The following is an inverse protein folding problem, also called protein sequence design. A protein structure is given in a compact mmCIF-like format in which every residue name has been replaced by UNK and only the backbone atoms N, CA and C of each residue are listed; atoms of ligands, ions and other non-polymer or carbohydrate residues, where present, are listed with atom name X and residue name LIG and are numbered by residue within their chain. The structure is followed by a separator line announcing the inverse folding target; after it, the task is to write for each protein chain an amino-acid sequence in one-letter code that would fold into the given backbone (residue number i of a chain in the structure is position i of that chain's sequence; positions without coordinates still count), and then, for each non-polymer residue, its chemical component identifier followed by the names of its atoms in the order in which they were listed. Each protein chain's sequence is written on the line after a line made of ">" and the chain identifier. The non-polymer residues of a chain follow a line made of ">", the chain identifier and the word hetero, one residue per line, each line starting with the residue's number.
data_IF_228414395760
#
_entry.id   IF_228414395760
#
_cell.length_a   1.000
_cell.length_b   1.000
_cell.length_c   1.000
_cell.angle_alpha   90.00
_cell.angle_beta   90.00
_cell.angle_gamma   90.00
#
_symmetry.space_group_name_H-M   'P 1'
#
loop_
_entity.id
_entity.type
_entity.pdbx_description
1 polymer ?
#
# COMPACT_ATOMS: atom_id res chain seq x y z
N UNK A 1 -15.47 5.80 8.06
CA UNK A 1 -15.48 4.34 7.17
C UNK A 1 -14.37 5.13 6.01
N UNK A 2 -13.46 4.20 5.66
CA UNK A 2 -12.63 4.14 4.67
C UNK A 2 -13.00 4.78 3.33
N UNK A 3 -11.89 5.80 2.90
CA UNK A 3 -11.72 6.16 1.68
C UNK A 3 -10.56 4.85 0.89
N UNK A 4 -11.22 4.23 -0.37
CA UNK A 4 -10.15 3.22 -0.89
C UNK A 4 -10.27 3.47 -2.16
N UNK A 5 -9.12 3.68 -2.93
CA UNK A 5 -9.04 3.65 -4.49
C UNK A 5 -8.08 2.53 -4.92
N UNK A 6 -8.79 1.64 -6.07
CA UNK A 6 -7.69 0.91 -7.11
C UNK A 6 -7.48 2.31 -8.15
N UNK A 7 -6.37 2.20 -8.70
CA UNK A 7 -6.43 3.03 -9.72
C UNK A 7 -4.83 3.40 -10.78
N UNK A 8 -5.39 3.58 -11.48
CA UNK A 8 -3.60 3.77 -12.63
C UNK A 8 -3.07 4.84 -12.27
N UNK A 9 -3.91 5.98 -12.25
CA UNK A 9 -3.35 7.57 -12.05
C UNK A 9 -2.61 7.48 -10.61
N UNK A 10 -1.80 8.71 -10.68
CA UNK A 10 -1.10 9.11 -9.77
C UNK A 10 -1.93 9.67 -8.34
N UNK A 11 -1.14 9.95 -7.34
CA UNK A 11 -2.44 10.27 -6.00
C UNK A 11 -1.38 11.69 -5.44
N UNK A 12 -2.21 12.88 -5.18
CA UNK A 12 -1.81 13.61 -4.87
C UNK A 12 -1.36 13.81 -2.80
N UNK A 13 -0.80 13.50 -2.29
CA UNK A 13 -0.99 13.18 -1.29
C UNK A 13 -1.20 14.27 0.30
N UNK A 14 -0.40 15.44 -0.44
CA UNK A 14 -1.30 16.59 0.31
C UNK A 14 -2.48 16.72 0.38
N UNK A 15 -3.24 16.75 -0.73
CA UNK A 15 -4.71 16.64 -0.66
C UNK A 15 -5.52 15.85 -0.11
N UNK A 16 -4.54 14.39 -0.37
CA UNK A 16 -5.64 13.43 0.63
C UNK A 16 -5.49 13.25 2.20
N UNK A 17 -4.07 14.08 2.50
CA UNK A 17 -4.23 14.53 4.48
C UNK A 17 -5.13 15.42 4.38
N UNK A 18 -5.45 16.32 3.35
CA UNK A 18 -6.31 17.76 3.79
C UNK A 18 -7.78 17.13 4.04
N UNK A 19 -7.83 16.10 3.10
CA UNK A 19 -9.10 16.15 2.88
C UNK A 19 -9.64 14.69 3.81
N UNK A 20 -8.91 14.73 4.49
CA UNK A 20 -8.99 13.12 5.67
C UNK A 20 -8.71 14.20 7.03
N UNK A 21 -8.23 15.17 7.26
CA UNK A 21 -8.31 16.03 8.33
C UNK A 21 -9.30 17.80 8.49
N UNK A 22 -9.63 18.16 6.88
CA UNK A 22 -10.57 19.03 7.03
C UNK A 22 -12.15 19.14 8.13
N UNK A 23 -11.18 20.26 8.82
CA UNK A 23 -12.88 20.66 9.88
C UNK A 23 -12.59 19.62 11.12
N UNK A 24 -11.71 18.40 11.35
CA UNK A 24 -11.53 17.83 12.62
C UNK A 24 -10.47 18.74 13.14
N UNK A 25 -10.96 18.24 14.81
CA UNK A 25 -9.65 18.78 16.39
C UNK A 25 -9.98 17.36 16.67
N UNK A 26 -10.41 15.82 16.95
CA UNK A 26 -9.89 15.16 17.18
C UNK A 26 -9.17 14.12 16.60
N UNK A 27 -8.39 14.39 16.07
CA UNK A 27 -6.88 13.58 15.26
C UNK A 27 -5.94 13.65 15.96
N UNK A 28 -5.29 13.31 16.80
CA UNK A 28 -4.10 13.41 17.57
C UNK A 28 -2.82 13.40 16.69
N UNK A 29 -2.85 12.31 15.77
CA UNK A 29 -1.85 12.26 14.93
C UNK A 29 -2.30 11.39 13.46
N UNK A 30 -1.65 11.28 12.50
CA UNK A 30 -1.48 10.47 11.31
C UNK A 30 -0.35 9.51 11.00
N UNK A 31 -0.63 8.50 10.39
CA UNK A 31 0.16 7.52 9.68
C UNK A 31 0.22 7.56 7.87
N UNK A 32 1.34 7.66 7.80
CA UNK A 32 1.17 7.77 6.47
C UNK A 32 2.75 6.87 5.76
N UNK A 33 1.77 5.86 5.04
CA UNK A 33 3.60 5.52 4.04
C UNK A 33 2.89 5.49 2.97
N UNK A 34 3.91 5.57 2.20
CA UNK A 34 3.96 5.88 0.37
C UNK A 34 5.04 4.77 -0.10
N UNK A 35 4.50 3.80 -0.93
CA UNK A 35 5.25 2.91 -1.36
C UNK A 35 5.38 3.20 -2.95
N UNK A 36 7.03 3.56 -3.42
CA UNK A 36 7.55 3.62 -4.41
C UNK A 36 8.06 2.62 -5.02
N UNK A 37 7.78 2.52 -6.58
CA UNK A 37 8.76 1.75 -7.42
C UNK A 37 10.71 2.16 -7.21
N UNK A 38 11.10 0.93 -6.73
CA UNK A 38 12.38 1.24 -6.86
C UNK A 38 13.44 0.15 -7.89
N UNK A 39 14.07 1.09 -7.93
CA UNK A 39 15.26 0.82 -8.95
C UNK A 39 16.35 -0.33 -7.92
N UNK A 40 15.87 -1.81 -7.57
CA UNK A 40 16.85 -2.35 -6.74
C UNK A 40 17.66 -3.71 -7.89
N UNK A 41 18.89 -3.42 -7.94
CA UNK A 41 19.98 -3.59 -8.70
C UNK A 41 20.29 -5.26 -7.67
N UNK A 42 19.99 -4.90 -6.48
CA UNK A 42 20.51 -5.39 -5.00
C UNK A 42 19.71 -7.29 -4.70
N UNK A 43 18.59 -6.97 -5.29
CA UNK A 43 17.82 -8.31 -5.48
C UNK A 43 17.40 -9.39 -6.81
N UNK A 44 17.96 -8.68 -7.66
CA UNK A 44 17.86 -9.48 -8.67
C UNK A 44 18.84 -10.46 -9.15
N UNK A 45 18.51 -11.78 -9.48
CA UNK A 45 19.27 -12.48 -9.39
C UNK A 45 20.78 -12.40 -10.76
N UNK A 46 20.26 -11.37 -11.31
CA UNK A 46 21.20 -11.16 -12.74
C UNK A 46 21.70 -9.44 -12.37
N UNK A 47 21.47 -9.20 -11.21
CA UNK A 47 21.97 -7.54 -11.37
C UNK A 47 21.67 -6.47 -11.95
N UNK A 48 20.61 -6.60 -12.50
CA UNK A 48 19.54 -5.78 -13.76
C UNK A 48 19.34 -4.92 -13.15
N UNK A 49 18.96 -3.76 -13.64
CA UNK A 49 18.33 -2.49 -13.40
C UNK A 49 16.52 -2.75 -13.50
N UNK A 50 15.19 -2.47 -12.89
CA UNK A 50 14.31 -2.86 -13.18
C UNK A 50 14.05 -1.48 -14.17
N UNK A 51 13.33 -2.23 -15.42
CA UNK A 51 12.66 -1.31 -16.38
C UNK A 51 11.33 -0.40 -15.72
N UNK A 52 10.62 -1.42 -15.56
CA UNK A 52 9.11 -1.14 -15.27
C UNK A 52 8.65 -2.35 -14.32
N UNK A 53 7.73 -1.58 -13.59
CA UNK A 53 6.86 -3.01 -13.00
C UNK A 53 5.28 -2.84 -13.33
N UNK A 54 4.63 -3.79 -13.45
CA UNK A 54 3.40 -4.04 -13.87
C UNK A 54 2.60 -4.49 -12.72
N UNK A 55 1.54 -4.01 -11.63
CA UNK A 55 0.67 -5.07 -11.21
C UNK A 55 -1.00 -5.07 -11.84
N UNK A 56 -1.32 -6.56 -11.89
CA UNK A 56 -2.80 -6.22 -11.88
C UNK A 56 -3.38 -6.98 -10.72
N UNK A 57 -4.63 -6.82 -11.18
CA UNK A 57 -5.66 -7.39 -9.98
C UNK A 57 -7.06 -7.32 -10.31
N UNK A 58 -8.27 -8.16 -10.03
CA UNK A 58 -9.58 -8.21 -10.23
C UNK A 58 -10.14 -7.20 -9.45
N UNK A 59 -10.53 -6.08 -10.27
CA UNK A 59 -11.48 -4.93 -9.76
C UNK A 59 -12.06 -5.34 -8.48
N UNK A 60 -13.27 -5.88 -8.67
CA UNK A 60 -14.23 -5.65 -7.22
C UNK A 60 -13.56 -7.07 -6.24
N UNK A 61 -12.93 -8.19 -6.71
CA UNK A 61 -12.41 -8.74 -5.33
C UNK A 61 -11.42 -7.97 -4.87
N UNK A 62 -10.69 -6.81 -4.90
CA UNK A 62 -9.56 -6.54 -4.66
C UNK A 62 -10.19 -5.02 -3.88
N UNK A 63 -10.86 -4.22 -4.17
CA UNK A 63 -12.06 -3.29 -3.73
C UNK A 63 -12.66 -4.10 -2.40
N UNK A 64 -13.10 -5.36 -2.17
CA UNK A 64 -13.74 -5.96 -1.41
C UNK A 64 -12.92 -6.23 -0.25
N UNK A 65 -11.49 -7.09 -0.83
CA UNK A 65 -10.23 -7.40 0.28
C UNK A 65 -9.63 -6.17 0.80
N UNK A 66 -9.56 -5.26 0.43
CA UNK A 66 -9.20 -3.87 0.82
C UNK A 66 -10.29 -3.60 1.94
N UNK A 67 -11.54 -3.45 1.27
CA UNK A 67 -12.59 -3.05 2.53
C UNK A 67 -12.34 -3.98 3.37
N UNK A 68 -12.62 -5.26 3.74
CA UNK A 68 -12.65 -5.84 5.15
C UNK A 68 -11.48 -5.65 5.60
N UNK A 69 -10.17 -5.81 5.32
CA UNK A 69 -9.01 -5.08 6.00
C UNK A 69 -8.82 -3.49 6.32
N UNK A 70 -9.38 -2.87 6.04
CA UNK A 70 -9.49 -1.03 6.24
C UNK A 70 -10.84 -1.48 7.39
N UNK A 71 -11.40 -2.05 7.68
CA UNK A 71 -12.85 -2.12 8.61
C UNK A 71 -11.88 -3.00 9.67
N UNK A 72 -11.15 -4.01 9.51
CA UNK A 72 -10.56 -4.51 10.29
C UNK A 72 -9.70 -3.36 11.09
N UNK A 73 -8.95 -2.89 10.32
CA UNK A 73 -7.99 -1.50 11.27
C UNK A 73 -8.74 -0.93 12.19
N UNK A 74 -10.03 -0.26 11.49
CA UNK A 74 -10.94 0.65 11.71
C UNK A 74 -11.01 0.56 13.53
N UNK A 75 -11.67 -0.85 13.51
CA UNK A 75 -12.18 -1.58 14.91
C UNK A 75 -11.31 -1.54 15.77
N UNK A 76 -10.18 -2.36 15.11
CA UNK A 76 -8.96 -2.59 15.95
C UNK A 76 -7.81 -1.42 16.68
N UNK A 77 -7.90 0.02 16.07
CA UNK A 77 -7.15 0.69 16.64
C UNK A 77 -8.29 2.10 17.18
N UNK A 78 -9.90 1.47 16.74
CA UNK A 78 -10.59 2.79 16.92
C UNK A 78 -9.79 4.04 16.24
N UNK A 79 -9.81 3.83 14.42
CA UNK A 79 -9.34 4.94 13.55
C UNK A 79 -10.41 6.14 13.52
N UNK A 80 -10.22 7.61 13.67
CA UNK A 80 -10.77 7.96 13.06
C UNK A 80 -10.87 8.58 11.57
N UNK A 81 -10.19 7.85 11.13
CA UNK A 81 -9.90 7.92 9.26
C UNK A 81 -9.05 7.14 8.84
N UNK A 82 -9.38 6.56 7.86
CA UNK A 82 -7.89 6.02 7.32
C UNK A 82 -8.36 5.94 5.55
N UNK A 83 -7.26 5.43 4.77
CA UNK A 83 -7.32 6.38 3.55
C UNK A 83 -6.31 5.28 2.81
N UNK A 84 -6.75 4.25 1.98
CA UNK A 84 -5.92 3.43 0.81
C UNK A 84 -6.44 3.84 -0.64
N UNK A 85 -5.11 3.91 -1.14
CA UNK A 85 -5.16 4.19 -3.08
C UNK A 85 -4.23 3.80 -3.17
N UNK A 86 -4.45 2.58 -3.62
CA UNK A 86 -3.05 1.67 -4.82
C UNK A 86 -2.99 1.55 -5.71
N UNK A 87 -2.25 1.86 -6.52
CA UNK A 87 -2.23 1.86 -8.06
C UNK A 87 -2.41 0.77 -8.52
N UNK A 88 -2.00 0.28 -10.06
CA UNK A 88 -2.31 -0.59 -10.86
C UNK A 88 -1.78 -0.20 -12.42
N UNK A 89 -1.40 -0.92 -12.90
CA UNK A 89 -0.62 -0.99 -14.57
C UNK A 89 0.53 -1.09 -14.18
N UNK A 90 1.55 -0.05 -15.65
CA UNK A 90 2.94 0.00 -15.47
C UNK A 90 3.10 1.30 -14.86
N UNK A 91 4.31 0.94 -14.55
CA UNK A 91 5.30 1.51 -13.47
C UNK A 91 6.22 1.59 -13.53
N UNK A 92 6.77 2.97 -13.67
CA UNK A 92 8.62 3.29 -13.85
C UNK A 92 9.47 3.17 -12.53
N UNK A 93 10.66 3.17 -12.04
CA UNK A 93 10.88 3.40 -10.66
C UNK A 93 11.15 4.78 -10.96
N UNK A 94 10.68 5.06 -9.02
CA UNK A 94 10.42 6.44 -8.60
C UNK A 94 8.81 6.93 -8.69
N UNK A 95 8.16 6.19 -9.25
CA UNK A 95 6.61 6.45 -9.54
C UNK A 95 6.28 6.16 -7.76
N UNK A 96 5.19 6.82 -7.63
CA UNK A 96 4.56 5.83 -6.82
C UNK A 96 3.23 4.99 -6.48
N UNK A 97 3.47 3.80 -5.94
CA UNK A 97 2.57 2.88 -5.79
C UNK A 97 1.23 2.77 -4.52
N UNK A 98 1.40 3.13 -3.67
CA UNK A 98 0.43 2.83 -2.62
C UNK A 98 0.67 4.04 -1.67
N UNK A 99 -0.80 4.65 -1.07
CA UNK A 99 -0.77 5.18 0.02
C UNK A 99 -1.17 5.03 0.67
N UNK A 100 -0.91 4.81 1.96
CA UNK A 100 -1.80 4.44 3.30
C UNK A 100 -1.65 5.59 4.76
N UNK A 101 -3.26 6.42 4.35
CA UNK A 101 -3.15 6.82 5.60
C UNK A 101 -3.93 6.81 6.95
N UNK A 102 -3.46 6.34 7.66
CA UNK A 102 -4.50 6.50 9.28
C UNK A 102 -4.21 7.43 10.21
N UNK A 103 -5.43 7.99 10.71
CA UNK A 103 -5.67 8.90 11.74
C UNK A 103 -6.42 8.44 12.82
N UNK A 104 -5.72 8.62 13.91
CA UNK A 104 -6.24 8.20 15.35
C UNK A 104 -5.95 9.48 16.54
N UNK A 105 -6.65 9.19 17.45
CA UNK A 105 -6.03 10.33 18.82
C UNK A 105 -4.83 10.53 19.11
N UNK A 106 -4.41 9.08 19.09
CA UNK A 106 -2.76 9.46 19.58
C UNK A 106 -1.91 8.27 18.56
N UNK A 107 -0.69 8.50 18.63
CA UNK A 107 0.18 8.13 17.54
C UNK A 107 0.34 6.77 17.03
N UNK A 108 0.31 5.90 18.46
CA UNK A 108 0.68 4.84 18.63
C UNK A 108 -0.24 3.70 17.57
N UNK A 109 -1.68 4.39 17.80
CA UNK A 109 -2.78 3.50 16.85
C UNK A 109 -2.46 3.81 15.23
N UNK A 110 -2.43 5.23 15.42
CA UNK A 110 -1.73 5.76 13.98
C UNK A 110 -0.57 4.99 13.44
N UNK A 111 0.12 4.84 14.09
CA UNK A 111 1.57 3.70 13.70
C UNK A 111 1.43 2.61 13.48
N UNK A 112 0.79 2.01 13.90
CA UNK A 112 0.26 0.23 14.28
C UNK A 112 -0.74 0.07 13.05
N UNK A 113 -1.83 1.05 12.64
CA UNK A 113 -2.64 0.66 12.02
C UNK A 113 -2.03 0.25 10.54
N UNK A 114 -1.07 1.69 10.24
CA UNK A 114 -0.19 1.77 9.01
C UNK A 114 0.57 0.96 8.73
N UNK A 115 1.14 -0.02 9.47
CA UNK A 115 2.31 -1.10 9.52
C UNK A 115 0.92 -2.02 9.15
N UNK A 116 0.11 -2.08 9.72
CA UNK A 116 -0.70 -3.12 9.40
C UNK A 116 -1.33 -3.64 8.08
N UNK A 117 -1.84 -2.14 7.95
CA UNK A 117 -2.44 -2.07 6.45
C UNK A 117 -1.46 -2.55 5.22
N UNK A 118 0.37 -1.95 5.37
CA UNK A 118 1.08 -1.83 4.61
C UNK A 118 1.66 -3.38 4.47
N UNK A 119 1.87 -4.31 5.44
CA UNK A 119 2.25 -5.74 5.81
C UNK A 119 1.04 -6.61 5.11
N UNK A 120 -0.05 -6.12 5.21
CA UNK A 120 -1.05 -7.19 4.55
C UNK A 120 -1.00 -6.87 3.00
N UNK A 121 -1.14 -5.65 2.31
CA UNK A 121 -0.93 -5.42 0.92
C UNK A 121 -0.31 -5.82 0.47
N UNK A 122 1.10 -6.13 0.87
CA UNK A 122 2.19 -6.50 0.42
C UNK A 122 2.16 -8.05 0.35
N UNK A 123 1.27 -8.44 1.21
CA UNK A 123 1.16 -10.56 1.14
C UNK A 123 -0.23 -10.59 0.97
N UNK A 124 -1.17 -9.93 1.43
CA UNK A 124 -2.34 -10.80 1.08
C UNK A 124 -3.46 -10.15 0.02
N UNK A 125 -2.90 -9.15 -0.20
CA UNK A 125 -3.58 -8.32 -1.29
C UNK A 125 -3.78 -8.80 -2.76
N UNK A 126 -4.60 -8.58 -3.47
CA UNK A 126 -4.57 -9.71 -4.83
C UNK A 126 -4.71 -9.24 -5.67
N UNK A 127 -3.23 -8.99 -6.12
CA UNK A 127 -2.33 -8.35 -6.66
C UNK A 127 -1.54 -8.80 -7.38
N UNK A 128 -1.16 -9.12 -8.97
CA UNK A 128 -0.20 -9.73 -9.73
C UNK A 128 0.88 -8.80 -10.01
N UNK A 129 2.58 -9.21 -9.55
CA UNK A 129 3.12 -8.46 -10.34
C UNK A 129 3.73 -8.57 -10.75
N UNK A 130 4.17 -7.85 -11.92
CA UNK A 130 5.41 -8.50 -13.69
C UNK A 130 6.84 -7.56 -13.61
N UNK A 131 7.44 -7.61 -13.13
CA UNK A 131 8.58 -6.94 -13.60
C UNK A 131 8.56 -7.10 -14.96
N UNK A 132 9.64 -5.72 -15.94
CA UNK A 132 9.62 -5.75 -16.75
C UNK A 132 11.35 -5.20 -16.64
N UNK A 133 12.42 -5.41 -17.68
CA UNK A 133 13.98 -5.49 -17.82
C UNK A 133 13.70 -4.52 -18.60
N UNK A 134 15.46 -3.97 -18.82
CA UNK A 134 15.38 -3.04 -19.81
C UNK A 134 15.70 -3.93 -21.40
N UNK A 135 16.02 -4.80 -21.25
CA UNK A 135 16.02 -5.67 -22.06
C UNK A 135 15.09 -6.56 -23.00
N UNK A 136 14.07 -5.92 -22.36
CA UNK A 136 12.58 -6.65 -22.69
C UNK A 136 12.16 -7.74 -22.18
N UNK A 137 12.77 -8.83 -20.98
CA UNK A 137 12.65 -9.73 -20.48
C UNK A 137 11.56 -9.08 -19.49
N UNK A 138 10.66 -10.19 -18.85
CA UNK A 138 9.99 -9.52 -18.05
C UNK A 138 9.39 -11.24 -16.94
N UNK A 139 9.05 -10.87 -16.33
CA UNK A 139 9.11 -12.27 -15.09
C UNK A 139 7.75 -11.44 -13.82
N UNK A 140 7.04 -12.89 -13.51
CA UNK A 140 5.96 -12.36 -12.67
C UNK A 140 6.84 -13.10 -11.47
N UNK A 141 6.62 -11.77 -9.94
CA UNK A 141 7.26 -11.89 -9.18
C UNK A 141 6.22 -12.32 -8.13
N UNK A 142 6.80 -13.16 -7.34
CA UNK A 142 6.02 -13.91 -5.78
C UNK A 142 6.37 -13.03 -4.08
N UNK A 143 5.84 -13.26 -3.31
CA UNK A 143 5.84 -12.46 -2.42
C UNK A 143 7.09 -12.34 -1.67
N UNK A 144 7.48 -11.92 -0.63
CA UNK A 144 8.88 -11.66 -0.18
C UNK A 144 8.85 -12.34 0.79
N UNK A 145 9.65 -13.43 1.54
CA UNK A 145 9.63 -14.05 2.40
C UNK A 145 9.49 -12.83 3.78
N UNK A 146 9.84 -11.75 3.93
CA UNK A 146 10.13 -10.91 4.57
C UNK A 146 9.12 -10.24 4.87
N UNK A 147 8.46 -9.81 3.71
CA UNK A 147 7.05 -9.74 3.87
C UNK A 147 6.21 -10.40 4.50
N UNK A 148 6.39 -11.74 4.18
CA UNK A 148 5.69 -12.58 4.99
C UNK A 148 5.46 -12.53 6.52
N UNK A 149 6.65 -12.78 6.85
CA UNK A 149 7.26 -12.63 8.23
C UNK A 149 6.67 -11.56 8.61
N UNK A 150 6.79 -10.02 8.47
CA UNK A 150 6.29 -9.30 8.76
C UNK A 150 4.73 -9.07 8.80
N UNK A 151 3.87 -9.57 7.97
CA UNK A 151 2.15 -9.89 8.10
C UNK A 151 2.58 -10.63 9.55
N UNK A 152 2.85 -12.02 9.08
CA UNK A 152 2.58 -12.75 10.42
C UNK A 152 2.37 -12.37 11.75
N UNK A 153 3.15 -11.48 12.16
CA UNK A 153 2.98 -10.40 13.48
C UNK A 153 1.75 -10.12 13.94
N UNK A 154 0.79 -9.65 13.22
CA UNK A 154 -0.06 -9.25 13.25
C UNK A 154 -1.52 -10.60 13.89
N UNK A 155 -1.10 -11.42 13.20
CA UNK A 155 -1.84 -13.03 13.65
C UNK A 155 -2.05 -13.10 15.23
N UNK A 156 -3.16 -12.73 15.87
CA UNK A 156 -3.77 -12.92 17.17
C UNK A 156 -5.06 -12.42 17.55
#
# INVERSE_FOLDING_TARGET
>A
MARISVQKEDFDVGAEIARLTSGRTDIGGLGCFIGIVRDDKSQEMSGRSLGALTLEHYPAMTLRAIGRITDESETRWSLLGCTVIHRVGRMLPGENIVLVLTAASHRRAALDATAFLIDWLKTKAPFWKREEFPNGEAAWVEARESDDTAAARWRS
#
